data_IF_752006651647
#
_entry.id   IF_752006651647
#
_cell.length_a   1.000
_cell.length_b   1.000
_cell.length_c   1.000
_cell.angle_alpha   90.00
_cell.angle_beta   90.00
_cell.angle_gamma   90.00
#
_symmetry.space_group_name_H-M   'P 1'
#
loop_
_entity.id
_entity.type
_entity.pdbx_description
1 polymer ?
#
# COMPACT_ATOMS: atom_id res chain seq x y z
N UNK A 1 0.30 -9.83 16.27
CA UNK A 1 1.27 -10.92 15.02
C UNK A 1 2.07 -9.20 14.59
N UNK A 2 3.07 -9.21 14.43
CA UNK A 2 4.15 -8.43 13.86
C UNK A 2 4.82 -8.90 12.41
N UNK A 3 5.17 -7.81 11.51
CA UNK A 3 5.93 -7.98 10.35
C UNK A 3 4.70 -8.10 9.33
N UNK A 4 5.16 -9.14 8.30
CA UNK A 4 4.22 -9.12 7.54
C UNK A 4 3.56 -10.77 7.31
N UNK A 5 2.01 -10.92 7.05
CA UNK A 5 1.30 -11.92 7.38
C UNK A 5 0.54 -12.40 6.20
N UNK A 6 0.49 -13.67 5.52
CA UNK A 6 -0.31 -14.50 4.44
C UNK A 6 -1.44 -14.94 5.46
N UNK A 7 -2.71 -14.34 4.76
CA UNK A 7 -3.95 -15.65 4.85
C UNK A 7 -3.49 -16.24 4.22
N UNK A 8 -3.83 -17.38 4.99
CA UNK A 8 -3.95 -18.93 3.65
C UNK A 8 -5.25 -19.22 3.51
N UNK A 9 -6.14 -19.37 4.47
CA UNK A 9 -7.40 -20.11 4.54
C UNK A 9 -8.28 -19.05 5.73
N UNK A 10 -9.72 -18.34 5.57
CA UNK A 10 -10.30 -17.72 6.57
C UNK A 10 -11.51 -18.77 7.27
N UNK A 11 -11.47 -19.78 6.68
CA UNK A 11 -12.44 -21.01 7.15
C UNK A 11 -11.76 -22.64 7.06
N UNK A 12 -11.07 -23.37 8.03
CA UNK A 12 -10.30 -22.59 9.05
C UNK A 12 -9.60 -21.52 8.97
N UNK A 13 -9.47 -20.66 10.03
CA UNK A 13 -8.58 -19.73 9.84
C UNK A 13 -7.13 -19.96 10.07
N UNK A 14 -6.29 -20.13 9.30
CA UNK A 14 -4.87 -20.13 8.66
C UNK A 14 -4.06 -18.97 7.92
N UNK A 15 -3.12 -18.46 8.73
CA UNK A 15 -2.10 -17.41 9.07
C UNK A 15 -0.79 -17.77 8.98
N UNK A 16 0.19 -17.35 7.95
CA UNK A 16 1.27 -17.87 7.68
C UNK A 16 2.52 -16.56 7.82
N UNK A 17 3.08 -16.27 8.76
CA UNK A 17 4.19 -15.30 9.23
C UNK A 17 5.08 -15.64 7.79
N UNK A 18 5.73 -14.39 7.70
CA UNK A 18 6.46 -14.34 6.20
C UNK A 18 7.64 -13.11 6.96
N UNK A 19 8.82 -14.01 7.06
CA UNK A 19 9.99 -13.64 7.55
C UNK A 19 10.59 -11.99 6.40
N UNK A 20 10.56 -10.69 6.70
CA UNK A 20 11.65 -10.10 6.09
C UNK A 20 12.96 -10.13 6.94
N UNK A 21 13.87 -10.11 5.95
CA UNK A 21 15.28 -10.44 6.72
C UNK A 21 15.87 -8.98 7.63
N UNK A 22 16.11 -9.29 8.68
CA UNK A 22 16.40 -8.51 9.94
C UNK A 22 17.43 -7.66 9.60
N UNK A 23 18.49 -7.33 8.67
CA UNK A 23 19.48 -6.25 8.37
C UNK A 23 18.75 -5.48 7.01
N UNK A 24 17.97 -5.47 6.63
CA UNK A 24 17.25 -4.84 5.89
C UNK A 24 16.34 -4.31 6.62
N UNK A 25 16.52 -2.69 6.19
CA UNK A 25 15.24 -1.70 6.66
C UNK A 25 14.05 -1.54 5.91
N UNK A 26 12.77 -1.54 6.39
CA UNK A 26 11.83 -0.67 5.41
C UNK A 26 11.08 0.01 5.87
N UNK A 27 10.91 1.44 5.27
CA UNK A 27 9.56 2.31 5.41
C UNK A 27 8.73 2.33 4.61
N UNK A 28 7.32 2.50 5.16
CA UNK A 28 5.60 2.96 5.27
C UNK A 28 5.63 4.31 4.87
N UNK A 29 5.48 5.08 4.26
CA UNK A 29 4.77 6.50 3.96
C UNK A 29 3.48 6.54 3.82
N UNK A 30 2.71 6.67 5.28
CA UNK A 30 1.42 6.71 5.53
C UNK A 30 0.78 8.04 5.15
N UNK A 31 -0.20 8.20 4.10
CA UNK A 31 -0.67 9.56 3.85
C UNK A 31 -2.60 9.94 4.00
N UNK A 32 -3.07 9.79 4.79
CA UNK A 32 -4.26 10.06 5.25
C UNK A 32 -4.63 11.42 5.20
N UNK A 33 -5.94 11.65 3.67
CA UNK A 33 -6.26 12.90 3.13
C UNK A 33 -7.53 12.80 4.48
N UNK A 34 -8.08 14.57 4.75
CA UNK A 34 -9.44 14.52 5.41
C UNK A 34 -10.62 14.43 4.74
N UNK A 35 -10.75 13.10 4.17
CA UNK A 35 -12.42 12.36 3.49
C UNK A 35 -12.14 11.29 4.44
N UNK A 36 -13.65 11.23 4.34
CA UNK A 36 -14.09 9.82 4.79
C UNK A 36 -14.76 9.08 3.50
N UNK A 37 -14.30 7.75 3.39
CA UNK A 37 -14.66 7.09 2.58
C UNK A 37 -15.10 5.74 3.00
N UNK A 38 -16.94 5.44 2.62
CA UNK A 38 -17.47 5.02 3.78
C UNK A 38 -16.99 3.22 2.85
N UNK A 39 -16.65 2.29 4.12
CA UNK A 39 -16.21 0.84 3.77
C UNK A 39 -16.92 0.05 2.49
N UNK A 40 -18.24 0.51 3.00
CA UNK A 40 -19.64 -0.18 2.19
C UNK A 40 -19.62 0.60 0.42
N UNK A 41 -19.08 1.49 0.15
CA UNK A 41 -19.11 1.74 -0.96
C UNK A 41 -17.69 1.63 -1.55
N UNK A 42 -16.61 1.69 -0.82
CA UNK A 42 -15.73 1.38 -1.88
C UNK A 42 -15.75 -0.26 -1.91
N UNK A 43 -16.28 -1.00 -1.34
CA UNK A 43 -16.59 -2.26 -1.58
C UNK A 43 -17.75 -2.25 -2.56
N UNK A 44 -18.74 -1.60 -2.77
CA UNK A 44 -19.52 -1.83 -3.93
C UNK A 44 -19.28 -1.58 -5.20
N UNK A 45 -18.43 -0.69 -5.48
CA UNK A 45 -17.15 -0.69 -6.47
C UNK A 45 -16.51 -1.69 -7.45
N UNK A 46 -16.30 -3.00 -6.51
CA UNK A 46 -15.28 -3.76 -7.02
C UNK A 46 -16.47 -4.63 -8.66
N UNK A 47 -15.61 -5.32 -9.31
CA UNK A 47 -16.42 -5.62 -10.36
C UNK A 47 -16.94 -7.09 -9.48
N UNK A 48 -17.38 -7.51 -10.56
CA UNK A 48 -18.59 -8.64 -10.31
C UNK A 48 -17.73 -10.08 -10.36
N UNK A 49 -17.18 -9.54 -11.89
CA UNK A 49 -16.45 -10.54 -12.88
C UNK A 49 -15.35 -9.73 -12.94
N UNK A 50 -13.77 -10.83 -13.55
CA UNK A 50 -12.86 -10.29 -13.98
C UNK A 50 -12.68 -11.56 -15.13
N UNK A 51 -11.10 -10.15 -15.55
CA UNK A 51 -10.92 -10.74 -16.73
C UNK A 51 -9.88 -11.91 -16.38
N UNK A 52 -9.61 -13.23 -17.60
CA UNK A 52 -8.63 -13.97 -17.19
C UNK A 52 -7.15 -13.04 -16.96
N UNK A 53 -7.06 -12.09 -17.82
CA UNK A 53 -5.94 -11.76 -18.01
C UNK A 53 -5.80 -10.56 -16.71
N UNK A 54 -6.40 -9.95 -16.32
CA UNK A 54 -6.53 -9.29 -14.88
C UNK A 54 -6.08 -10.43 -13.69
N UNK A 55 -6.63 -11.37 -14.02
CA UNK A 55 -6.59 -12.28 -12.92
C UNK A 55 -5.55 -13.21 -12.43
N UNK A 56 -4.71 -13.21 -14.17
CA UNK A 56 -3.16 -14.07 -14.25
C UNK A 56 -2.28 -12.66 -13.76
N UNK A 57 -2.55 -11.39 -14.10
CA UNK A 57 -2.03 -10.70 -13.75
C UNK A 57 -1.28 -10.21 -12.16
N UNK A 58 -2.76 -9.90 -11.55
CA UNK A 58 -2.73 -10.08 -10.22
C UNK A 58 -2.22 -10.95 -9.21
N UNK A 59 -2.56 -12.59 -9.94
CA UNK A 59 -2.22 -13.21 -9.09
C UNK A 59 -0.32 -13.79 -9.39
N UNK A 60 -0.10 -13.07 -10.29
CA UNK A 60 1.74 -13.10 -10.56
C UNK A 60 2.35 -11.91 -9.75
N UNK A 61 1.38 -10.69 -9.78
CA UNK A 61 2.32 -9.80 -8.56
C UNK A 61 2.09 -10.39 -6.90
N UNK A 62 0.66 -10.75 -6.65
CA UNK A 62 0.69 -11.32 -5.64
C UNK A 62 1.51 -12.43 -5.20
N UNK A 63 2.03 -13.22 -6.36
CA UNK A 63 3.01 -13.91 -5.86
C UNK A 63 4.56 -13.12 -5.41
N UNK A 64 4.92 -12.39 -6.55
CA UNK A 64 6.51 -11.82 -6.79
C UNK A 64 6.28 -10.89 -5.11
N UNK A 65 4.89 -10.68 -4.86
CA UNK A 65 5.00 -9.62 -3.89
C UNK A 65 5.27 -10.60 -1.97
N UNK A 66 5.01 -11.47 -2.18
CA UNK A 66 5.36 -12.98 -1.18
C UNK A 66 7.15 -13.33 -1.40
N UNK A 67 7.35 -13.34 -2.42
CA UNK A 67 8.85 -13.15 -2.71
C UNK A 67 9.84 -12.44 -2.32
N UNK A 68 9.46 -10.90 -2.45
CA UNK A 68 10.00 -10.05 -2.72
C UNK A 68 9.70 -9.85 -0.76
N UNK A 69 8.96 -10.10 0.05
CA UNK A 69 9.15 -10.05 0.91
C UNK A 69 10.40 -10.91 1.54
N UNK A 70 9.96 -12.33 1.43
CA UNK A 70 11.15 -13.38 2.19
C UNK A 70 12.39 -12.83 1.49
N UNK A 71 12.72 -12.21 0.42
CA UNK A 71 14.13 -11.90 -0.09
C UNK A 71 14.62 -10.82 0.56
N UNK A 72 13.49 -9.78 1.29
CA UNK A 72 13.67 -8.57 1.84
C UNK A 72 14.25 -7.51 0.53
N UNK A 73 13.91 -7.34 -0.74
CA UNK A 73 13.66 -6.92 -2.28
C UNK A 73 12.47 -5.88 -1.87
N UNK A 74 12.83 -4.70 -1.05
CA UNK A 74 11.79 -3.73 -1.24
C UNK A 74 11.67 -3.10 -2.53
N UNK A 75 12.60 -2.76 -3.53
CA UNK A 75 12.16 -2.49 -4.87
C UNK A 75 10.93 -3.28 -5.31
N UNK A 76 11.15 -4.50 -5.43
CA UNK A 76 10.28 -5.21 -6.27
C UNK A 76 8.71 -5.61 -5.23
N UNK A 77 8.97 -5.55 -4.08
CA UNK A 77 8.42 -5.17 -3.11
C UNK A 77 6.83 -3.96 -3.56
N UNK A 78 7.36 -3.18 -3.61
CA UNK A 78 6.72 -1.84 -3.83
C UNK A 78 6.36 -1.87 -5.42
N UNK A 79 7.17 -2.35 -6.11
CA UNK A 79 6.64 -2.30 -7.80
C UNK A 79 5.76 -3.50 -7.96
N UNK A 80 5.36 -4.43 -7.38
CA UNK A 80 4.49 -5.71 -7.45
C UNK A 80 3.54 -4.83 -6.17
N UNK A 81 3.41 -4.21 -4.95
CA UNK A 81 2.40 -3.35 -4.23
C UNK A 81 1.52 -2.78 -5.71
N UNK A 82 2.29 -2.08 -5.84
CA UNK A 82 2.12 -0.59 -7.16
C UNK A 82 1.09 -1.16 -8.28
N UNK A 83 0.96 -2.32 -8.46
CA UNK A 83 0.68 -3.35 -9.74
C UNK A 83 -0.33 -3.72 -9.61
N UNK A 84 -1.82 -3.95 -8.83
CA UNK A 84 -3.11 -4.55 -8.51
C UNK A 84 -3.99 -3.59 -9.73
N UNK A 85 -4.27 -4.75 -10.45
CA UNK A 85 -4.98 -4.29 -11.98
C UNK A 85 -6.36 -4.94 -11.46
N UNK A 86 -7.03 -4.90 -10.47
CA UNK A 86 -8.32 -5.58 -10.32
C UNK A 86 -9.09 -4.18 -8.86
N UNK A 87 -8.60 -4.19 -8.16
CA UNK A 87 -8.97 -3.15 -7.10
C UNK A 87 -8.66 -1.56 -6.71
N UNK A 88 -7.19 -1.67 -6.83
CA UNK A 88 -7.29 -0.11 -6.96
C UNK A 88 -7.85 0.82 -8.48
N UNK A 89 -7.74 -0.01 -9.38
CA UNK A 89 -8.29 0.88 -10.65
C UNK A 89 -9.70 0.97 -10.30
N UNK A 90 -10.46 0.72 -9.56
CA UNK A 90 -11.97 0.67 -9.15
C UNK A 90 -11.84 1.72 -7.93
N UNK A 91 -11.07 1.69 -6.88
CA UNK A 91 -11.09 2.45 -5.82
C UNK A 91 -10.29 3.50 -5.75
N UNK A 92 -9.53 4.11 -6.93
CA UNK A 92 -8.64 4.97 -6.46
C UNK A 92 -9.35 6.14 -6.71
N UNK A 93 -9.69 6.22 -8.25
CA UNK A 93 -10.39 7.34 -8.04
C UNK A 93 -12.24 8.02 -7.59
N UNK A 94 -12.74 6.88 -6.47
CA UNK A 94 -13.39 7.26 -5.60
C UNK A 94 -12.56 8.57 -4.68
N UNK A 95 -11.08 8.36 -4.40
CA UNK A 95 -10.53 9.31 -3.01
C UNK A 95 -9.95 10.36 -4.83
N UNK A 96 -10.42 11.87 -3.86
CA UNK A 96 -9.87 12.77 -4.31
C UNK A 96 -8.38 12.87 -4.66
N UNK A 97 -7.90 13.52 -5.92
CA UNK A 97 -6.23 12.90 -6.10
C UNK A 97 -6.02 12.47 -5.80
N UNK A 98 -6.20 10.70 -5.60
CA UNK A 98 -5.42 9.74 -5.20
C UNK A 98 -4.32 9.44 -6.29
N UNK A 99 -4.95 9.23 -7.43
CA UNK A 99 -4.19 8.85 -8.97
C UNK A 99 -2.76 9.83 -8.64
N UNK A 100 -2.75 11.01 -8.83
CA UNK A 100 -1.67 12.51 -8.77
C UNK A 100 -0.53 11.78 -7.30
N UNK A 101 -1.56 11.26 -6.52
CA UNK A 101 -0.42 11.26 -4.91
C UNK A 101 0.36 9.70 -5.67
N UNK A 102 -0.44 8.86 -5.74
CA UNK A 102 0.68 8.13 -6.67
C UNK A 102 1.46 8.15 -7.46
N UNK A 103 0.81 9.16 -8.72
CA UNK A 103 2.40 9.45 -9.47
C UNK A 103 3.49 10.17 -8.61
N UNK A 104 3.03 11.25 -8.05
CA UNK A 104 4.09 12.20 -7.35
C UNK A 104 4.86 11.50 -6.06
N UNK A 105 4.41 10.70 -5.61
CA UNK A 105 5.16 9.48 -4.36
C UNK A 105 6.53 8.53 -5.44
N UNK A 106 5.76 8.10 -6.73
CA UNK A 106 6.36 7.30 -7.46
C UNK A 106 7.72 8.41 -8.15
N UNK A 107 7.22 9.43 -8.61
CA UNK A 107 8.03 10.80 -9.10
C UNK A 107 9.10 11.06 -8.04
N UNK A 108 8.82 11.02 -6.67
CA UNK A 108 9.70 11.17 -5.58
C UNK A 108 10.41 10.18 -5.03
N UNK A 109 10.65 8.84 -5.55
CA UNK A 109 11.60 7.89 -5.47
C UNK A 109 11.32 7.12 -4.49
N UNK A 110 9.23 6.39 -4.74
CA UNK A 110 9.02 5.46 -4.00
C UNK A 110 9.05 4.34 -5.13
N UNK A 111 9.45 3.21 -4.21
CA UNK A 111 9.45 1.82 -4.94
C UNK A 111 8.52 1.47 -5.60
N UNK A 112 7.06 2.17 -4.29
CA UNK A 112 5.54 1.43 -5.20
C UNK A 112 4.57 2.50 -3.81
N UNK A 113 3.22 2.59 -4.75
CA UNK A 113 2.40 3.52 -3.79
C UNK A 113 1.20 2.90 -3.71
N UNK A 114 0.12 2.59 -3.34
CA UNK A 114 -0.86 1.99 -3.48
C UNK A 114 -1.97 2.69 -2.21
N UNK A 115 -3.66 2.09 -2.52
CA UNK A 115 -4.37 2.04 -1.32
C UNK A 115 -4.74 1.89 -0.17
N UNK A 116 -4.08 1.77 1.16
CA UNK A 116 -4.21 0.82 2.41
C UNK A 116 -5.06 0.56 2.80
N UNK A 117 -5.47 -0.91 2.56
CA UNK A 117 -6.57 -1.56 2.89
C UNK A 117 -8.53 -0.70 1.97
N UNK A 118 -8.90 -0.28 2.48
CA UNK A 118 -10.29 0.21 2.11
C UNK A 118 -9.98 1.91 1.58
N UNK A 119 -8.65 2.35 1.92
CA UNK A 119 -8.86 3.89 2.07
C UNK A 119 -9.35 4.42 2.84
N UNK A 120 -8.85 6.18 2.91
CA UNK A 120 -8.81 7.04 1.81
C UNK A 120 -6.94 6.95 1.97
N UNK A 121 -6.40 6.54 3.27
CA UNK A 121 -4.70 6.86 3.40
C UNK A 121 -4.48 5.59 2.55
N UNK A 122 -3.25 7.09 1.33
CA UNK A 122 -2.07 5.95 0.77
C UNK A 122 -1.37 5.58 1.38
N UNK A 123 -0.89 4.75 0.81
CA UNK A 123 0.82 3.99 1.71
C UNK A 123 2.22 3.63 -0.06
N UNK A 124 2.64 4.28 0.38
CA UNK A 124 4.06 4.13 -0.17
C UNK A 124 5.41 3.46 0.11
N UNK A 125 6.17 3.33 -0.20
CA UNK A 125 7.50 1.90 0.38
C UNK A 125 8.43 2.89 -0.23
N UNK A 126 9.76 2.48 0.75
CA UNK A 126 10.70 3.36 0.80
C UNK A 126 11.51 2.28 1.78
N UNK A 127 12.75 3.05 1.63
CA UNK A 127 14.09 2.11 2.30
C UNK A 127 14.97 3.04 3.41
N UNK A 128 14.58 4.66 3.36
CA UNK A 128 15.13 5.37 4.24
C UNK A 128 14.20 6.09 4.69
N UNK A 129 14.03 6.70 5.66
CA UNK A 129 13.54 7.59 6.57
C UNK A 129 13.71 9.06 6.27
N UNK A 130 14.63 9.37 5.55
CA UNK A 130 15.10 10.55 4.63
C UNK A 130 14.04 10.92 3.69
N UNK A 131 14.42 9.26 2.58
CA UNK A 131 13.55 9.60 1.36
C UNK A 131 12.01 9.32 1.52
N UNK A 132 11.65 8.69 2.34
CA UNK A 132 9.82 8.82 3.51
C UNK A 132 9.50 9.85 3.61
N UNK A 133 10.40 10.93 4.01
CA UNK A 133 10.22 12.59 4.56
C UNK A 133 9.61 13.28 3.03
N UNK A 134 10.54 13.06 1.69
CA UNK A 134 10.83 13.75 0.98
C UNK A 134 9.57 13.26 0.16
N UNK A 135 9.07 12.26 0.23
CA UNK A 135 7.72 11.20 -0.60
C UNK A 135 6.84 11.99 0.42
N UNK A 136 6.65 11.86 1.73
CA UNK A 136 5.43 12.11 2.22
C UNK A 136 4.83 13.92 2.32
N UNK A 137 6.16 14.58 1.76
CA UNK A 137 5.56 16.05 1.21
C UNK A 137 4.69 16.16 0.04
N UNK A 138 5.66 15.18 -1.09
CA UNK A 138 4.86 15.34 -2.38
C UNK A 138 3.42 14.61 -2.03
N UNK A 139 3.31 13.75 -1.74
CA UNK A 139 1.96 13.44 -1.22
C UNK A 139 0.99 14.33 -0.71
N UNK A 140 1.46 14.71 0.29
CA UNK A 140 0.44 15.94 0.83
C UNK A 140 0.46 17.19 -0.35
N UNK A 141 1.10 17.46 -0.62
CA UNK A 141 1.59 18.58 -1.63
C UNK A 141 -0.01 18.18 -2.75
N UNK A 142 -0.01 17.14 -3.03
CA UNK A 142 -1.08 15.96 -4.28
C UNK A 142 -2.39 16.23 -4.01
N UNK A 143 -2.22 15.61 -2.71
CA UNK A 143 -3.82 15.64 -1.73
C UNK A 143 -4.24 16.98 -1.78
N UNK A 144 -3.41 18.12 -1.26
CA UNK A 144 -4.01 19.41 -1.33
C UNK A 144 -4.64 20.22 -3.03
N UNK A 145 -3.50 20.18 -3.86
CA UNK A 145 -3.52 20.71 -5.21
C UNK A 145 -4.61 20.11 -5.72
N UNK A 146 -4.71 18.40 -6.34
CA UNK A 146 -5.49 17.89 -6.83
C UNK A 146 -6.71 17.00 -6.05
N UNK A 147 -7.01 16.92 -4.61
CA UNK A 147 -7.90 16.57 -4.13
C UNK A 147 -8.66 17.23 -3.59
N UNK A 148 -7.96 19.01 -3.35
CA UNK A 148 -8.66 19.70 -2.40
C UNK A 148 -8.87 19.14 -1.21
N UNK A 149 -8.10 18.50 -0.62
CA UNK A 149 -8.09 17.67 0.86
C UNK A 149 -6.37 18.01 1.79
N UNK A 150 -7.08 18.35 2.79
CA UNK A 150 -6.11 18.51 3.86
C UNK A 150 -5.72 16.88 4.26
N UNK A 151 -4.45 17.04 4.55
CA UNK A 151 -3.89 15.34 4.44
C UNK A 151 -2.90 15.30 5.47
N UNK A 152 -2.68 14.50 6.88
CA UNK A 152 -1.48 14.50 7.50
C UNK A 152 -0.64 12.92 6.83
N UNK A 153 0.67 12.86 7.60
CA UNK A 153 1.57 11.84 6.83
C UNK A 153 2.32 11.85 7.80
N UNK A 154 2.27 10.30 7.97
CA UNK A 154 3.89 9.75 8.89
C UNK A 154 4.23 8.49 7.97
N UNK A 155 5.84 8.93 8.78
CA UNK A 155 6.75 7.85 8.25
C UNK A 155 6.64 6.44 8.86
N UNK A 156 6.76 5.38 8.88
CA UNK A 156 7.01 4.35 9.79
C UNK A 156 7.72 3.21 9.22
N UNK A 157 8.83 3.05 9.97
CA UNK A 157 9.51 1.52 9.84
C UNK A 157 8.43 0.05 10.22
N UNK A 158 8.64 -0.55 9.19
CA UNK A 158 8.33 -1.98 9.96
C UNK A 158 7.78 -2.08 11.07
N UNK A 159 7.31 -2.15 11.87
CA UNK A 159 6.94 -2.98 12.89
C UNK A 159 6.86 -4.39 13.16
N UNK A 160 7.89 -4.98 13.64
CA UNK A 160 8.36 -6.41 13.70
C UNK A 160 8.03 -7.17 14.76
N UNK A 161 7.36 -6.24 16.05
CA UNK A 161 7.12 -6.43 17.54
C UNK A 161 5.46 -6.74 17.28
N UNK A 162 4.56 -5.89 16.97
CA UNK A 162 3.14 -6.01 16.82
C UNK A 162 2.81 -5.60 18.17
N UNK A 163 1.56 -6.33 18.71
CA UNK A 163 0.92 -5.40 19.64
C UNK A 163 2.34 -5.99 21.22
N UNK A 164 1.84 -4.49 21.82
CA UNK A 164 3.06 -5.15 23.10
C UNK A 164 2.23 -3.89 24.57
N UNK A 165 2.64 -4.77 25.51
CA UNK A 165 1.80 -3.81 26.55
C UNK A 165 2.54 -2.45 26.51
N UNK A 166 1.73 -1.70 26.97
CA UNK A 166 2.78 -0.29 27.11
C UNK A 166 2.33 0.47 28.53
#
# INVERSE_FOLDING_TARGET
MGGFVLVRSYSPLDLIPLPFPSEKELFFVLVTPAFEAPTKEMRAVLPKNITMKDHIQNCSQAAALVAAILQGDACLLGASLSSDSIVEPKRGPLIPGMMAVKAAALETGAFGCTISGAGPTAVAITDTAEKGKAIAVAMVDMFQKKGLLEATASVQKLDRTGARVV
#
